data_IF_529712792067
#
_entry.id   IF_529712792067
#
_cell.length_a   1.000
_cell.length_b   1.000
_cell.length_c   1.000
_cell.angle_alpha   90.00
_cell.angle_beta   90.00
_cell.angle_gamma   90.00
#
_symmetry.space_group_name_H-M   'P 1'
#
loop_
_entity.id
_entity.type
_entity.pdbx_description
1 polymer ?
#
# COMPACT_ATOMS: atom_id res chain seq x y z
N UNK A 1 -4.84 18.26 -4.02
CA UNK A 1 -5.86 17.84 -3.16
C UNK A 1 -7.02 17.96 -4.33
N UNK A 2 -7.45 19.01 -5.05
CA UNK A 2 -8.12 19.40 -6.09
C UNK A 2 -7.72 18.58 -7.51
N UNK A 3 -6.76 17.75 -7.89
CA UNK A 3 -6.16 17.30 -8.56
C UNK A 3 -7.22 15.61 -8.83
N UNK A 4 -7.22 14.99 -7.84
CA UNK A 4 -8.10 13.74 -7.64
C UNK A 4 -9.56 13.73 -8.28
N UNK A 5 -10.19 14.76 -7.75
CA UNK A 5 -11.49 15.33 -8.09
C UNK A 5 -11.97 15.28 -9.36
N UNK A 6 -10.39 16.34 -10.17
CA UNK A 6 -10.71 16.56 -11.56
C UNK A 6 -10.19 15.11 -12.40
N UNK A 7 -9.63 14.42 -11.72
CA UNK A 7 -9.35 13.14 -12.75
C UNK A 7 -10.26 12.16 -12.54
N UNK A 8 -11.60 12.11 -11.36
CA UNK A 8 -12.44 11.54 -11.88
C UNK A 8 -13.32 11.80 -13.74
N UNK A 9 -13.52 13.11 -13.32
CA UNK A 9 -14.23 13.55 -14.50
C UNK A 9 -13.55 13.44 -15.85
N UNK A 10 -12.44 13.34 -15.91
CA UNK A 10 -11.64 13.01 -16.89
C UNK A 10 -11.36 11.79 -17.09
N UNK A 11 -11.08 11.03 -16.36
CA UNK A 11 -10.61 9.24 -16.57
C UNK A 11 -11.35 8.47 -17.35
N UNK A 12 -12.61 8.77 -17.31
CA UNK A 12 -13.87 7.56 -17.95
C UNK A 12 -13.44 7.98 -19.89
N UNK A 13 -12.87 9.11 -20.13
CA UNK A 13 -12.88 9.98 -21.59
C UNK A 13 -11.56 8.98 -22.02
N UNK A 14 -10.80 8.10 -21.14
CA UNK A 14 -9.45 7.66 -21.88
C UNK A 14 -9.43 6.12 -21.65
N UNK A 15 -10.97 5.42 -21.22
CA UNK A 15 -11.20 4.51 -20.74
C UNK A 15 -10.60 4.29 -19.60
N UNK A 16 -10.43 4.92 -18.53
CA UNK A 16 -9.52 4.73 -17.58
C UNK A 16 -10.43 4.51 -16.01
N UNK A 17 -10.52 3.64 -15.31
CA UNK A 17 -11.57 3.49 -14.34
C UNK A 17 -10.58 4.12 -12.89
N UNK A 18 -11.08 5.41 -12.17
CA UNK A 18 -10.38 5.94 -11.54
C UNK A 18 -11.27 5.89 -9.92
N UNK A 19 -10.20 5.66 -9.08
CA UNK A 19 -10.63 5.61 -7.85
C UNK A 19 -9.90 6.36 -6.84
N UNK A 20 -10.20 7.12 -5.64
CA UNK A 20 -9.76 8.05 -4.80
C UNK A 20 -10.24 7.68 -3.60
N UNK A 21 -9.14 7.89 -2.55
CA UNK A 21 -9.19 8.37 -1.15
C UNK A 21 -9.74 9.89 -0.88
N UNK A 22 -9.82 10.79 -2.08
CA UNK A 22 -9.52 12.07 -1.83
C UNK A 22 -8.17 12.47 -1.16
N UNK A 23 -8.01 12.44 0.05
CA UNK A 23 -6.68 12.34 0.92
C UNK A 23 -6.82 11.26 1.76
N UNK A 24 -5.18 11.04 2.00
CA UNK A 24 -4.53 10.31 2.93
C UNK A 24 -4.97 10.81 3.94
N UNK A 25 -5.28 9.70 5.61
CA UNK A 25 -5.84 9.91 6.63
C UNK A 25 -4.42 9.76 7.31
N UNK A 26 -3.53 10.34 8.03
CA UNK A 26 -2.28 9.99 8.98
C UNK A 26 -2.62 10.77 10.32
N UNK A 27 -2.06 10.21 11.53
CA UNK A 27 -1.68 10.53 13.01
C UNK A 27 -1.12 11.77 13.04
N UNK A 28 -1.86 13.06 13.56
CA UNK A 28 -1.08 14.02 13.82
C UNK A 28 0.59 13.68 14.51
N UNK A 29 1.90 14.55 13.67
CA UNK A 29 2.90 14.60 14.35
C UNK A 29 3.92 13.08 13.88
N UNK A 30 2.52 12.13 13.12
CA UNK A 30 3.60 10.71 12.27
C UNK A 30 3.67 11.20 10.75
N UNK A 31 4.13 10.38 9.87
CA UNK A 31 3.76 10.37 8.32
C UNK A 31 2.76 10.33 7.58
N UNK A 32 2.89 11.40 6.40
CA UNK A 32 1.24 11.38 5.68
C UNK A 32 0.55 12.78 5.36
N UNK A 33 2.01 13.57 6.22
CA UNK A 33 1.60 15.05 6.10
C UNK A 33 1.56 15.63 4.72
N UNK A 34 2.41 15.24 3.42
CA UNK A 34 2.76 15.90 2.52
C UNK A 34 1.13 15.17 1.41
N UNK A 35 0.69 14.23 1.82
CA UNK A 35 -0.65 13.78 1.02
C UNK A 35 -1.31 13.69 1.78
N UNK A 36 -1.43 13.79 2.96
CA UNK A 36 -2.69 13.57 3.85
C UNK A 36 -3.37 14.30 4.82
N UNK A 37 -3.93 14.59 5.61
CA UNK A 37 -4.49 15.11 6.45
C UNK A 37 -4.43 14.46 7.70
N UNK A 38 -4.38 15.21 9.01
CA UNK A 38 -4.14 14.76 10.51
C UNK A 38 -5.30 14.55 11.03
N UNK A 39 -5.32 13.39 12.22
CA UNK A 39 -5.86 13.49 12.83
C UNK A 39 -5.12 13.45 14.35
N UNK A 40 -5.91 13.75 15.41
CA UNK A 40 -5.23 13.95 17.12
C UNK A 40 -6.23 12.78 17.66
N UNK A 41 -7.41 12.39 17.68
CA UNK A 41 -8.45 11.32 18.47
C UNK A 41 -9.67 10.96 16.94
N UNK A 42 -9.89 10.26 17.91
CA UNK A 42 -10.96 9.03 16.90
C UNK A 42 -11.70 9.73 16.33
N UNK A 43 -12.50 10.73 17.25
CA UNK A 43 -13.42 11.62 16.70
C UNK A 43 -12.84 12.42 15.37
N UNK A 44 -12.27 13.04 15.45
CA UNK A 44 -11.71 13.43 14.05
C UNK A 44 -11.18 12.86 13.17
N UNK A 45 -10.96 11.94 13.02
CA UNK A 45 -10.43 10.83 12.64
C UNK A 45 -12.20 10.22 11.59
N UNK A 46 -12.86 9.65 12.31
CA UNK A 46 -14.22 9.83 11.87
C UNK A 46 -15.18 11.17 11.18
N UNK A 47 -14.41 12.15 11.71
CA UNK A 47 -15.13 13.05 10.97
C UNK A 47 -14.53 13.71 9.69
N UNK A 48 -12.92 12.99 9.73
CA UNK A 48 -12.17 13.14 8.08
C UNK A 48 -13.04 11.78 7.18
N UNK A 49 -13.30 11.01 8.05
CA UNK A 49 -13.96 9.60 7.22
C UNK A 49 -15.35 9.76 6.54
N UNK A 50 -16.14 10.72 7.24
CA UNK A 50 -17.47 11.25 6.41
C UNK A 50 -16.90 12.59 5.34
N UNK A 51 -16.04 13.94 5.77
CA UNK A 51 -15.64 14.09 4.58
C UNK A 51 -15.34 13.75 3.21
N UNK A 52 -14.21 12.18 3.34
CA UNK A 52 -14.10 11.58 2.65
C UNK A 52 -15.48 11.14 1.39
N UNK A 53 -16.64 10.53 2.44
CA UNK A 53 -17.30 10.36 1.78
C UNK A 53 -18.63 11.12 1.41
N UNK A 54 -18.68 12.38 1.94
CA UNK A 54 -18.88 13.88 1.36
C UNK A 54 -18.63 14.54 -0.35
N UNK A 55 -17.23 14.07 -0.30
CA UNK A 55 -16.65 14.64 -1.27
C UNK A 55 -16.39 13.14 -2.47
N UNK A 56 -17.30 12.19 -1.98
CA UNK A 56 -17.19 11.05 -3.20
C UNK A 56 -16.69 10.30 -3.12
N UNK A 57 -15.32 10.20 -2.24
CA UNK A 57 -14.22 8.92 -1.85
C UNK A 57 -14.64 7.62 -1.83
N UNK A 58 -13.82 7.12 -2.74
CA UNK A 58 -13.93 5.52 -3.04
C UNK A 58 -13.80 4.62 -2.01
N UNK A 59 -12.15 4.82 -1.44
CA UNK A 59 -11.73 3.94 0.14
C UNK A 59 -11.21 4.97 1.12
N UNK A 60 -10.84 4.67 1.92
CA UNK A 60 -9.94 5.17 2.79
C UNK A 60 -8.72 5.17 2.97
N UNK A 61 -7.72 5.76 2.92
CA UNK A 61 -6.45 5.61 2.53
C UNK A 61 -5.80 6.21 4.24
N UNK A 62 -5.26 5.05 5.20
CA UNK A 62 -4.73 5.28 6.23
C UNK A 62 -2.66 5.04 6.13
N UNK A 63 -2.27 5.66 7.40
CA UNK A 63 -0.83 6.02 7.46
C UNK A 63 -0.54 5.01 8.84
N UNK A 64 -0.35 4.08 8.89
CA UNK A 64 -0.15 3.56 9.94
C UNK A 64 1.79 3.51 10.73
N UNK A 65 2.64 3.70 10.20
CA UNK A 65 4.03 3.87 10.06
C UNK A 65 4.42 5.09 9.33
N UNK A 66 5.69 4.67 9.40
CA UNK A 66 6.78 5.56 8.64
C UNK A 66 6.97 4.79 7.42
N UNK A 67 7.95 5.54 6.30
CA UNK A 67 8.44 5.10 5.63
C UNK A 67 9.86 4.27 5.43
N UNK A 68 9.80 3.69 4.85
CA UNK A 68 11.22 2.61 5.25
C UNK A 68 12.07 3.49 4.79
N UNK A 69 13.59 3.10 5.82
CA UNK A 69 14.75 4.06 5.39
C UNK A 69 15.48 3.37 4.54
N UNK A 70 16.12 4.36 3.69
CA UNK A 70 16.65 3.74 2.61
C UNK A 70 18.44 4.37 2.66
N UNK A 71 18.83 4.73 3.64
CA UNK A 71 20.01 4.49 4.49
C UNK A 71 19.95 3.87 5.49
N UNK A 72 19.51 2.81 6.07
CA UNK A 72 19.36 2.07 6.85
C UNK A 72 18.52 0.33 6.66
N UNK A 73 18.92 -0.27 6.15
CA UNK A 73 18.43 -1.49 5.85
C UNK A 73 17.84 -2.41 7.41
N UNK A 74 16.82 -2.78 7.30
CA UNK A 74 15.74 -3.25 8.57
C UNK A 74 15.18 -2.15 9.62
N UNK A 75 14.94 -0.98 8.65
CA UNK A 75 14.68 -0.38 9.65
C UNK A 75 13.43 0.71 8.61
N UNK A 76 12.82 0.94 9.76
CA UNK A 76 11.31 2.23 9.34
C UNK A 76 11.14 3.73 10.10
N UNK A 77 11.36 4.62 9.31
CA UNK A 77 11.41 6.38 10.00
C UNK A 77 10.94 6.71 11.16
N UNK A 78 9.87 6.01 11.46
CA UNK A 78 9.18 6.28 12.39
C UNK A 78 8.10 5.21 13.25
N UNK A 79 7.86 4.70 14.90
CA UNK A 79 6.76 3.73 15.23
C UNK A 79 5.77 3.47 14.83
N UNK A 80 5.03 2.11 14.67
CA UNK A 80 3.97 2.10 14.32
C UNK A 80 3.02 2.68 14.97
N UNK A 81 1.68 3.06 14.69
CA UNK A 81 0.43 3.18 15.67
C UNK A 81 0.03 1.62 16.14
N UNK A 82 -0.91 2.15 17.26
CA UNK A 82 -1.27 0.95 18.51
C UNK A 82 -2.15 -0.05 17.42
N UNK A 83 -2.12 -1.17 17.90
CA UNK A 83 -3.26 -2.11 17.56
C UNK A 83 -4.51 -2.33 17.61
N UNK A 84 -4.78 -1.43 18.88
CA UNK A 84 -5.79 -1.00 19.12
C UNK A 84 -6.74 0.55 18.30
N UNK A 85 -5.82 1.41 18.38
CA UNK A 85 -5.85 2.17 17.25
C UNK A 85 -5.93 1.94 15.79
N UNK A 86 -5.33 1.36 14.68
CA UNK A 86 -5.54 0.90 14.03
C UNK A 86 -6.65 0.00 13.68
N UNK A 87 -7.06 -0.97 14.87
CA UNK A 87 -8.49 -1.48 14.64
C UNK A 87 -9.36 -0.34 14.77
N UNK A 88 -9.49 0.30 15.64
CA UNK A 88 -10.62 1.37 15.53
C UNK A 88 -10.49 2.14 14.38
N UNK A 89 -9.29 2.55 13.72
CA UNK A 89 -9.68 3.45 12.58
C UNK A 89 -9.97 2.07 11.20
N UNK A 90 -9.82 1.26 11.14
CA UNK A 90 -10.63 0.20 10.52
C UNK A 90 -11.92 0.41 10.53
N UNK A 91 -12.46 0.13 11.86
CA UNK A 91 -13.77 -0.59 11.87
C UNK A 91 -14.59 0.92 11.92
N UNK A 92 -14.25 1.97 12.05
CA UNK A 92 -14.98 3.22 11.93
C UNK A 92 -14.94 3.27 10.34
N UNK A 93 -14.28 2.91 9.63
CA UNK A 93 -13.81 3.13 8.01
C UNK A 93 -14.85 2.21 7.05
N UNK A 94 -14.99 0.74 7.92
CA UNK A 94 -16.07 -0.12 7.39
C UNK A 94 -17.40 -0.03 8.21
N UNK A 95 -17.70 0.62 8.90
CA UNK A 95 -19.11 1.18 9.32
C UNK A 95 -19.46 2.28 8.50
N UNK A 96 -18.35 3.44 8.00
CA UNK A 96 -19.13 3.88 6.96
C UNK A 96 -19.27 3.83 5.73
N UNK A 97 -18.65 2.01 5.04
CA UNK A 97 -19.15 1.61 3.78
C UNK A 97 -17.47 1.70 3.17
N UNK A 98 -16.84 1.96 3.94
CA UNK A 98 -15.38 1.97 2.58
C UNK A 98 -14.65 0.93 3.49
N UNK A 99 -13.75 0.71 2.25
CA UNK A 99 -12.42 -0.59 2.36
C UNK A 99 -11.30 0.64 2.78
N UNK A 100 -10.60 -0.50 3.17
CA UNK A 100 -9.33 0.60 3.66
C UNK A 100 -8.23 0.09 3.30
N UNK A 101 -7.22 0.97 2.86
CA UNK A 101 -5.64 1.01 1.80
C UNK A 101 -5.23 1.13 3.36
N UNK A 102 -3.84 0.45 3.76
CA UNK A 102 -2.56 0.57 5.01
C UNK A 102 -1.46 0.80 3.83
N UNK A 103 -0.99 2.20 3.93
CA UNK A 103 0.14 2.07 4.03
C UNK A 103 1.21 1.67 5.79
N UNK A 104 1.86 0.61 5.47
CA UNK A 104 2.69 -0.01 6.73
C UNK A 104 3.72 -0.82 5.93
N UNK A 105 4.34 -1.20 7.04
CA UNK A 105 6.04 -1.56 7.51
C UNK A 105 6.16 -2.35 8.34
N UNK A 106 6.92 -3.11 8.08
CA UNK A 106 8.19 -4.14 9.59
C UNK A 106 6.57 -5.02 9.90
N UNK A 107 7.07 -6.10 10.15
CA UNK A 107 6.23 -7.17 10.24
C UNK A 107 5.37 -7.07 11.27
N UNK A 108 4.97 -6.78 12.44
CA UNK A 108 4.40 -6.44 13.55
C UNK A 108 3.48 -5.59 13.06
N UNK A 109 3.70 -4.57 12.24
CA UNK A 109 2.49 -3.67 12.03
C UNK A 109 1.93 -4.08 10.90
N UNK A 110 2.34 -4.63 9.97
CA UNK A 110 1.71 -5.41 9.00
C UNK A 110 0.39 -6.70 9.31
N UNK A 111 0.89 -7.54 10.44
CA UNK A 111 0.39 -8.30 11.04
C UNK A 111 -1.01 -7.81 11.73
N UNK A 112 -0.13 -6.57 12.93
CA UNK A 112 -1.57 -6.36 13.57
C UNK A 112 -2.77 -5.18 12.38
N UNK A 113 -1.59 -4.67 11.26
CA UNK A 113 -3.01 -4.37 10.23
C UNK A 113 -3.97 -5.28 9.34
N UNK A 114 -3.47 -6.32 9.17
CA UNK A 114 -4.44 -7.46 8.73
C UNK A 114 -5.30 -8.03 9.31
N UNK A 115 -4.86 -8.25 10.80
CA UNK A 115 -6.32 -8.56 11.77
C UNK A 115 -6.91 -7.85 12.49
N UNK A 116 -6.52 -6.08 12.13
CA UNK A 116 -7.48 -5.02 12.38
C UNK A 116 -8.26 -5.29 11.22
N UNK A 117 -8.14 -5.87 10.27
CA UNK A 117 -9.49 -5.78 8.80
C UNK A 117 -8.64 -5.10 7.78
N UNK A 118 -7.73 -4.56 7.96
CA UNK A 118 -7.17 -3.83 6.52
C UNK A 118 -7.29 -4.45 5.12
N UNK A 119 -7.79 -3.84 4.18
CA UNK A 119 -8.70 -4.79 3.06
C UNK A 119 -7.38 -4.65 2.25
N UNK A 120 -6.36 -4.02 2.34
CA UNK A 120 -5.08 -3.80 1.44
C UNK A 120 -3.96 -3.37 1.83
N UNK A 121 -2.65 -3.78 1.79
CA UNK A 121 -1.39 -3.29 2.51
C UNK A 121 -0.63 -3.10 1.71
N UNK A 122 0.10 -1.92 1.76
CA UNK A 122 0.71 -1.45 0.80
C UNK A 122 2.13 -1.54 1.32
N UNK A 123 3.20 -1.41 0.29
CA UNK A 123 4.05 -1.76 0.53
C UNK A 123 4.58 -2.98 1.62
N UNK A 124 4.59 -2.93 2.70
CA UNK A 124 4.77 -4.23 3.43
C UNK A 124 6.34 -4.58 3.55
N UNK A 125 7.04 -3.47 3.56
CA UNK A 125 8.13 -3.80 3.40
C UNK A 125 9.07 -4.94 4.67
N UNK A 126 9.48 -5.55 4.79
CA UNK A 126 10.47 -6.53 6.27
C UNK A 126 9.48 -6.94 6.78
N UNK A 127 8.17 -7.90 6.28
CA UNK A 127 7.16 -8.60 6.56
C UNK A 127 8.01 -9.81 6.82
N UNK A 128 7.53 -10.78 7.87
CA UNK A 128 7.71 -11.74 8.19
C UNK A 128 6.98 -13.18 7.68
N UNK A 129 6.73 -14.52 8.31
CA UNK A 129 5.68 -15.81 8.12
C UNK A 129 4.60 -14.91 8.47
N UNK A 130 4.86 -14.93 9.62
CA UNK A 130 3.76 -14.38 10.92
C UNK A 130 2.62 -13.59 9.88
N UNK A 131 3.49 -12.54 9.74
CA UNK A 131 2.38 -11.23 9.12
C UNK A 131 1.79 -12.18 7.70
N UNK A 132 2.50 -12.49 6.69
CA UNK A 132 2.25 -13.52 5.53
C UNK A 132 0.75 -14.13 5.97
N UNK A 133 1.11 -14.94 6.93
CA UNK A 133 -0.11 -15.75 7.43
C UNK A 133 -1.49 -15.18 7.87
N UNK A 134 -0.83 -14.09 8.62
CA UNK A 134 -2.20 -13.01 8.76
C UNK A 134 -2.76 -12.03 7.69
N UNK A 135 -1.97 -11.62 6.63
CA UNK A 135 -2.68 -11.17 5.02
C UNK A 135 -3.40 -12.29 4.53
N UNK A 136 -3.03 -13.65 4.46
CA UNK A 136 -3.70 -14.47 4.25
C UNK A 136 -5.04 -15.19 4.55
N UNK A 137 -5.05 -15.10 5.81
CA UNK A 137 -5.81 -15.47 7.07
C UNK A 137 -7.13 -14.29 6.81
N UNK A 138 -6.69 -13.43 6.83
CA UNK A 138 -7.90 -12.14 7.05
C UNK A 138 -8.16 -11.52 5.06
N UNK A 139 -7.20 -12.25 4.31
CA UNK A 139 -7.73 -11.47 3.15
C UNK A 139 -7.42 -10.52 2.35
N UNK A 140 -6.00 -10.03 3.18
CA UNK A 140 -5.89 -8.69 3.05
C UNK A 140 -4.87 -8.89 1.98
N UNK A 141 -4.78 -8.06 0.75
CA UNK A 141 -4.34 -7.82 -0.71
C UNK A 141 -3.14 -7.59 -0.15
N UNK A 142 -1.78 -7.77 -0.49
CA UNK A 142 -0.32 -7.30 -0.67
C UNK A 142 -0.33 -6.36 -2.28
N UNK A 143 0.46 -5.36 -1.84
CA UNK A 143 0.70 -4.34 -2.93
C UNK A 143 2.07 -3.69 -2.72
N UNK A 144 3.20 -4.68 -2.97
CA UNK A 144 4.60 -4.40 -2.52
C UNK A 144 5.15 -3.33 -3.01
N UNK A 145 5.29 -2.78 -4.27
CA UNK A 145 5.51 -1.61 -4.84
C UNK A 145 7.05 -1.28 -4.60
N UNK A 146 7.72 -2.57 -4.67
CA UNK A 146 8.95 -2.89 -5.08
C UNK A 146 9.89 -1.92 -5.79
N UNK A 147 9.41 -1.50 -6.99
CA UNK A 147 9.73 -1.06 -8.02
C UNK A 147 10.62 0.34 -7.60
N UNK A 148 9.85 1.01 -6.00
CA UNK A 148 10.51 2.39 -5.44
C UNK A 148 12.16 1.81 -5.43
N UNK A 149 12.23 0.85 -4.68
CA UNK A 149 13.78 0.20 -4.15
C UNK A 149 14.37 0.34 -5.65
N UNK A 150 13.96 -0.95 -6.26
CA UNK A 150 14.16 -1.21 -7.64
C UNK A 150 14.92 -0.21 -8.75
N UNK A 151 14.95 0.85 -8.85
CA UNK A 151 14.93 2.39 -9.18
C UNK A 151 15.64 2.87 -8.61
N UNK A 152 15.74 2.77 -7.39
CA UNK A 152 16.89 3.83 -6.69
C UNK A 152 18.35 3.35 -6.59
N UNK A 153 18.52 2.09 -6.87
CA UNK A 153 19.99 1.48 -7.20
C UNK A 153 20.37 1.50 -8.35
N UNK A 154 21.93 2.44 -7.71
CA UNK A 154 22.47 3.49 -8.75
C UNK A 154 22.15 4.73 -9.01
N UNK A 155 21.29 4.92 -8.14
CA UNK A 155 20.62 6.43 -8.17
C UNK A 155 21.54 7.71 -8.19
N UNK A 156 22.52 6.91 -7.09
CA UNK A 156 23.78 7.88 -6.51
C UNK A 156 23.51 8.81 -5.00
N UNK A 157 21.85 8.44 -5.08
CA UNK A 157 21.34 8.90 -3.95
C UNK A 157 21.23 8.50 -2.22
N UNK A 158 21.41 7.47 -2.26
CA UNK A 158 21.12 6.25 -1.29
C UNK A 158 22.34 5.23 -1.70
N UNK A 159 22.97 4.85 -0.68
CA UNK A 159 24.62 3.59 -0.93
C UNK A 159 23.40 2.16 -1.49
N UNK A 160 24.19 2.20 -2.68
CA UNK A 160 23.51 1.18 -3.47
C UNK A 160 23.94 -0.03 -2.55
N UNK A 161 24.94 -0.30 -2.35
CA UNK A 161 25.22 -1.71 -0.68
C UNK A 161 23.50 -2.34 -0.02
N UNK A 162 23.27 -0.52 0.23
CA UNK A 162 21.93 -0.83 1.38
C UNK A 162 20.41 -1.09 0.67
N UNK A 163 20.36 -0.29 -0.59
CA UNK A 163 19.16 -0.70 -1.56
C UNK A 163 19.27 -2.08 -1.96
N UNK A 164 20.32 -2.44 -2.34
CA UNK A 164 20.50 -4.04 -2.70
C UNK A 164 19.76 -4.89 -1.96
N UNK A 165 20.17 -4.90 -0.76
CA UNK A 165 20.00 -5.47 0.47
C UNK A 165 18.40 -5.61 0.89
N UNK A 166 18.01 -4.17 0.93
CA UNK A 166 16.69 -3.83 0.47
C UNK A 166 15.84 -4.35 -0.20
N UNK A 167 15.96 -4.36 -1.90
CA UNK A 167 15.87 -5.38 -3.08
C UNK A 167 16.05 -6.83 -2.82
N UNK A 168 16.93 -7.45 -2.53
CA UNK A 168 17.19 -8.77 -1.91
C UNK A 168 16.06 -8.81 -0.75
N UNK A 169 15.67 -8.38 -0.03
CA UNK A 169 14.92 -8.96 1.39
C UNK A 169 13.32 -8.76 0.93
N UNK A 170 13.18 -7.72 0.87
CA UNK A 170 12.04 -7.45 -0.33
C UNK A 170 11.28 -8.91 -1.37
N UNK A 171 12.23 -9.21 -2.34
CA UNK A 171 12.25 -10.23 -3.49
C UNK A 171 11.90 -10.86 -2.84
N UNK A 172 12.64 -11.55 -1.55
CA UNK A 172 13.22 -12.72 -0.66
C UNK A 172 11.34 -13.13 -0.57
N UNK A 173 11.06 -12.01 0.21
CA UNK A 173 9.43 -11.61 1.01
C UNK A 173 8.26 -11.71 0.01
N UNK A 174 8.59 -11.36 -0.86
CA UNK A 174 7.35 -11.17 -2.37
C UNK A 174 7.23 -12.92 -3.00
N UNK A 175 8.69 -13.74 -2.78
CA UNK A 175 8.64 -14.90 -3.27
C UNK A 175 7.94 -15.87 -2.52
N UNK A 176 8.09 -15.17 -0.82
CA UNK A 176 7.52 -16.07 0.20
C UNK A 176 5.93 -16.12 0.40
N UNK A 177 5.73 -14.60 0.26
CA UNK A 177 4.45 -14.75 0.50
C UNK A 177 3.52 -15.06 -0.68
N UNK A 178 4.02 -15.16 -2.17
CA UNK A 178 3.59 -16.30 -3.39
C UNK A 178 3.72 -17.60 -2.58
N UNK A 179 4.21 -18.29 -2.12
CA UNK A 179 4.61 -19.55 -2.10
C UNK A 179 3.38 -20.32 -0.59
N UNK A 180 3.83 -19.20 0.02
CA UNK A 180 2.31 -18.99 0.93
C UNK A 180 0.87 -19.06 0.68
N UNK A 181 0.60 -18.14 -0.29
CA UNK A 181 -0.26 -17.87 -0.98
C UNK A 181 -1.47 -16.65 -0.75
N UNK A 182 0.10 -15.68 -0.11
CA UNK A 182 -1.15 -14.32 0.17
C UNK A 182 -1.62 -14.10 -1.08
N UNK A 183 -2.57 -13.49 -1.38
CA UNK A 183 -3.08 -12.52 -2.60
C UNK A 183 -2.17 -11.01 -3.16
N UNK A 184 -1.65 -11.32 -3.80
CA UNK A 184 -0.60 -10.22 -4.23
C UNK A 184 -1.20 -9.53 -5.68
N UNK A 185 -0.77 -8.03 -5.47
CA UNK A 185 -1.59 -6.99 -6.67
C UNK A 185 -0.51 -6.05 -7.00
N UNK A 186 -0.72 -5.82 -7.95
CA UNK A 186 0.32 -4.82 -9.14
C UNK A 186 -0.34 -3.39 -8.38
N UNK A 187 0.98 -2.98 -8.16
CA UNK A 187 1.22 -1.37 -7.50
C UNK A 187 2.41 -0.90 -7.72
N UNK A 188 2.48 0.34 -8.12
CA UNK A 188 3.78 1.00 -8.27
C UNK A 188 3.99 2.33 -7.63
N UNK A 189 3.51 2.70 -6.86
CA UNK A 189 3.47 4.19 -6.12
C UNK A 189 4.06 5.00 -6.79
N UNK A 190 3.38 5.24 -8.05
CA UNK A 190 3.56 5.90 -9.29
C UNK A 190 3.28 7.59 -8.31
N UNK A 191 4.61 8.43 -8.51
CA UNK A 191 5.10 9.76 -8.06
C UNK A 191 6.40 9.51 -6.90
N UNK A 192 6.46 8.18 -6.25
CA UNK A 192 7.98 8.16 -5.64
C UNK A 192 8.77 8.74 -6.19
N UNK A 193 10.12 8.80 -5.78
CA UNK A 193 10.94 9.23 -6.41
C UNK A 193 11.66 7.93 -7.65
N UNK A 194 11.81 8.63 -8.34
CA UNK A 194 12.31 7.93 -9.63
C UNK A 194 11.27 6.52 -10.09
N UNK A 195 9.64 6.54 -9.60
CA UNK A 195 8.92 5.92 -10.18
C UNK A 195 7.86 6.97 -11.25
N UNK A 196 8.17 6.82 -12.28
CA UNK A 196 7.00 7.86 -13.23
C UNK A 196 5.68 7.39 -13.43
N UNK A 197 4.87 8.39 -13.45
CA UNK A 197 3.44 8.02 -13.85
C UNK A 197 3.31 7.35 -15.25
N UNK A 198 2.88 5.69 -15.21
CA UNK A 198 2.44 5.06 -16.64
C UNK A 198 3.88 4.00 -16.71
N UNK A 199 4.70 4.55 -16.28
CA UNK A 199 5.83 3.52 -16.60
C UNK A 199 6.21 2.49 -15.23
N UNK A 200 6.11 3.32 -14.62
CA UNK A 200 5.90 2.79 -12.66
C UNK A 200 5.69 1.31 -12.88
N UNK A 201 4.23 1.22 -13.63
CA UNK A 201 3.53 -0.18 -13.51
C UNK A 201 4.06 -1.01 -14.26
N UNK A 202 4.89 -0.69 -15.17
CA UNK A 202 5.71 -1.88 -16.01
C UNK A 202 6.95 -2.07 -15.15
N UNK A 203 7.73 -0.99 -14.67
CA UNK A 203 8.57 -1.82 -13.95
C UNK A 203 8.51 -2.79 -12.48
N UNK A 204 7.28 -2.38 -11.83
CA UNK A 204 6.80 -3.21 -10.88
C UNK A 204 6.55 -4.90 -11.65
N UNK A 205 5.59 -4.94 -12.47
CA UNK A 205 5.69 -5.91 -12.99
C UNK A 205 6.58 -6.69 -13.76
N UNK A 206 7.68 -6.05 -14.26
CA UNK A 206 9.05 -6.77 -14.65
C UNK A 206 9.60 -7.26 -13.38
N UNK A 207 9.42 -6.71 -11.88
CA UNK A 207 9.95 -6.90 -11.05
C UNK A 207 9.56 -8.51 -10.47
N UNK A 208 8.07 -8.31 -10.57
CA UNK A 208 7.31 -9.62 -10.48
C UNK A 208 8.24 -10.70 -11.57
N UNK A 209 8.03 -10.28 -12.16
CA UNK A 209 9.22 -11.60 -13.05
C UNK A 209 10.32 -11.74 -12.98
N UNK A 210 11.03 -10.93 -12.43
CA UNK A 210 12.35 -11.46 -11.53
C UNK A 210 12.00 -11.81 -10.71
N UNK A 211 11.47 -11.22 -9.55
CA UNK A 211 11.51 -12.21 -8.85
C UNK A 211 10.90 -13.68 -8.16
N UNK A 212 9.82 -13.49 -9.11
CA UNK A 212 9.18 -15.35 -9.35
C UNK A 212 9.72 -16.52 -10.16
N UNK A 213 10.41 -15.79 -11.09
CA UNK A 213 11.61 -16.59 -12.43
C UNK A 213 10.42 -17.21 -12.80
N UNK A 214 8.95 -16.92 -13.14
CA UNK A 214 8.00 -17.10 -13.53
C UNK A 214 8.08 -16.73 -15.15
N UNK A 215 7.29 -17.63 -16.16
CA UNK A 215 7.38 -16.91 -17.48
C UNK A 215 5.91 -15.72 -17.34
N UNK A 216 5.86 -14.70 -18.26
CA UNK A 216 5.34 -13.55 -18.26
C UNK A 216 3.37 -13.91 -18.25
N UNK A 217 3.14 -14.94 -18.61
CA UNK A 217 1.98 -15.61 -18.69
C UNK A 217 1.26 -15.87 -16.75
N UNK A 218 2.06 -16.52 -16.59
CA UNK A 218 1.48 -17.02 -15.10
C UNK A 218 1.68 -15.84 -13.83
N UNK A 219 2.51 -14.84 -14.04
CA UNK A 219 2.39 -13.99 -13.34
C UNK A 219 1.51 -12.69 -13.64
N UNK A 220 1.33 -12.59 -14.89
CA UNK A 220 0.16 -11.77 -15.36
C UNK A 220 -1.17 -12.22 -15.07
N UNK A 221 -1.28 -13.35 -14.92
CA UNK A 221 -2.64 -14.50 -14.47
C UNK A 221 -3.21 -14.48 -12.78
N UNK A 222 -1.70 -14.18 -12.29
CA UNK A 222 -1.78 -14.16 -10.70
C UNK A 222 -2.13 -12.45 -10.54
N UNK A 223 -1.40 -11.38 -10.89
CA UNK A 223 -1.36 -10.16 -10.99
C UNK A 223 -3.09 -9.49 -11.50
N UNK A 224 -3.72 -10.46 -11.90
CA UNK A 224 -4.70 -9.86 -12.76
C UNK A 224 -5.96 -10.02 -11.73
N UNK A 225 -5.77 -11.40 -11.07
CA UNK A 225 -6.30 -11.83 -10.00
C UNK A 225 -6.51 -11.00 -8.94
N UNK A 226 -4.99 -10.54 -8.52
CA UNK A 226 -5.21 -9.64 -7.63
C UNK A 226 -5.90 -8.37 -7.47
N UNK A 227 -5.87 -7.60 -9.48
CA UNK A 227 -6.69 -6.19 -9.65
C UNK A 227 -7.91 -6.82 -8.95
N UNK A 228 -8.56 -7.85 -9.65
CA UNK A 228 -9.57 -8.17 -9.19
C UNK A 228 -9.94 -8.30 -8.23
N UNK A 229 -9.28 -8.97 -6.96
CA UNK A 229 -9.57 -8.49 -5.41
C UNK A 229 -9.87 -6.83 -5.08
N UNK A 230 -8.74 -6.10 -5.68
CA UNK A 230 -8.67 -4.76 -4.94
C UNK A 230 -10.42 -3.80 -6.00
N UNK A 231 -10.53 -4.73 -7.00
CA UNK A 231 -11.81 -4.44 -7.42
C UNK A 231 -12.83 -4.58 -6.82
N UNK A 232 -13.00 -5.88 -6.63
CA UNK A 232 -14.25 -6.00 -5.55
C UNK A 232 -14.28 -5.49 -4.21
N UNK A 233 -12.69 -5.59 -3.55
CA UNK A 233 -13.23 -4.80 -2.23
C UNK A 233 -13.39 -3.06 -1.82
N UNK A 234 -12.40 -2.45 -3.04
CA UNK A 234 -12.43 -1.02 -3.09
C UNK A 234 -13.97 -0.27 -3.90
N UNK A 235 -15.01 -1.04 -4.14
CA UNK A 235 -16.23 -0.55 -4.69
C UNK A 235 -16.86 -0.35 -3.46
N UNK A 236 -17.81 1.44 -3.16
CA UNK A 236 -18.48 1.65 -2.53
C UNK A 236 -19.59 0.69 -2.50
N UNK A 237 -19.75 0.60 -1.27
CA UNK A 237 -21.26 0.01 -0.83
C UNK A 237 -21.75 0.85 -0.28
#
# INVERSE_FOLDING_TARGET
MGVSEKAREIAPQYGITYRTPVFAIHKKGHYGGIVGRPFENMKEYADLVKEVKKRGGDFIKIMTTGIMNFDTDGSVTEKPLGFDEVKEMVHIAHEEGFSVMAHTNGARAVREAAVAGADSIEHGNYVDEEAMWAMKENKTVWVPTITVVKNMIGCGRFSDEVLEKIWETGSRNIQRGYEIGVQLALGSDAGAYLVPHGQGIKDEWECFQEILGKNNKEVTEMLLEGESKIQEKFIRR
#
